data_IF_505596963564
#
_entry.id   IF_505596963564
#
_cell.length_a   1.000
_cell.length_b   1.000
_cell.length_c   1.000
_cell.angle_alpha   90.00
_cell.angle_beta   90.00
_cell.angle_gamma   90.00
#
_symmetry.space_group_name_H-M   'P 1'
#
loop_
_entity.id
_entity.type
_entity.pdbx_description
1 polymer ?
#
# COMPACT_ATOMS: atom_id res chain seq x y z
N UNK A 1 -19.93 -25.89 -22.52
CA UNK A 1 -19.31 -24.99 -23.71
C UNK A 1 -18.35 -24.96 -22.88
N UNK A 2 -17.10 -25.47 -23.08
CA UNK A 2 -15.79 -24.83 -22.58
C UNK A 2 -15.33 -23.29 -23.01
N UNK A 3 -15.37 -22.50 -22.21
CA UNK A 3 -14.25 -21.31 -22.42
C UNK A 3 -12.86 -21.07 -22.17
N UNK A 4 -12.52 -20.96 -23.15
CA UNK A 4 -10.85 -21.27 -23.21
C UNK A 4 -10.84 -19.67 -23.11
N UNK A 5 -9.99 -19.41 -21.79
CA UNK A 5 -9.68 -17.90 -21.18
C UNK A 5 -8.93 -17.55 -21.97
N UNK A 6 -8.19 -16.20 -22.87
CA UNK A 6 -7.47 -16.22 -23.33
C UNK A 6 -6.40 -15.33 -22.22
N UNK A 7 -5.17 -15.53 -22.21
CA UNK A 7 -3.89 -15.34 -21.44
C UNK A 7 -3.43 -13.70 -21.38
N UNK A 8 -4.56 -13.20 -20.89
CA UNK A 8 -3.96 -11.34 -20.44
C UNK A 8 -5.31 -11.03 -20.41
N UNK A 9 -6.32 -11.61 -19.80
CA UNK A 9 -7.37 -10.62 -19.21
C UNK A 9 -7.06 -10.38 -18.05
N UNK A 10 -7.59 -8.50 -17.83
CA UNK A 10 -7.61 -7.74 -17.32
C UNK A 10 -8.45 -8.59 -15.32
N UNK A 11 -7.55 -8.73 -14.38
CA UNK A 11 -7.75 -9.56 -13.33
C UNK A 11 -9.52 -8.90 -12.83
N UNK A 12 -10.20 -10.08 -12.64
CA UNK A 12 -11.72 -9.76 -12.58
C UNK A 12 -11.53 -8.52 -10.54
N UNK A 13 -12.64 -7.78 -10.62
CA UNK A 13 -12.76 -7.06 -9.89
C UNK A 13 -12.84 -8.05 -8.34
N UNK A 14 -13.36 -9.10 -8.38
CA UNK A 14 -13.75 -9.99 -7.04
C UNK A 14 -12.20 -10.75 -6.97
N UNK A 15 -10.92 -10.67 -7.66
CA UNK A 15 -9.42 -11.45 -6.85
C UNK A 15 -8.66 -10.33 -6.48
N UNK A 16 -8.92 -8.95 -6.40
CA UNK A 16 -8.69 -8.09 -5.49
C UNK A 16 -8.59 -7.88 -4.05
N UNK A 17 -9.87 -8.36 -3.36
CA UNK A 17 -10.41 -8.53 -2.14
C UNK A 17 -9.06 -9.64 -1.48
N UNK A 18 -9.28 -10.67 -1.93
CA UNK A 18 -8.36 -12.11 -1.54
C UNK A 18 -7.06 -11.66 -1.81
N UNK A 19 -6.62 -11.18 -2.58
CA UNK A 19 -5.42 -10.84 -3.00
C UNK A 19 -4.46 -9.74 -2.05
N UNK A 20 -5.19 -8.92 -1.75
CA UNK A 20 -5.01 -7.60 -0.59
C UNK A 20 -4.78 -8.48 0.64
N UNK A 21 -6.07 -9.06 1.01
CA UNK A 21 -6.20 -9.65 2.34
C UNK A 21 -4.57 -10.79 2.66
N UNK A 22 -4.32 -11.50 1.21
CA UNK A 22 -3.38 -12.72 1.45
C UNK A 22 -2.08 -11.92 1.85
N UNK A 23 -2.09 -10.70 0.71
CA UNK A 23 -0.41 -9.70 1.23
C UNK A 23 -0.48 -8.94 2.61
N UNK A 24 -1.50 -8.45 3.33
CA UNK A 24 -1.18 -7.95 4.38
C UNK A 24 -1.79 -9.10 5.55
N UNK A 25 -1.83 -10.10 5.44
CA UNK A 25 -1.99 -11.21 6.54
C UNK A 25 -3.20 -11.26 7.16
N UNK A 26 -4.57 -10.72 6.49
CA UNK A 26 -5.95 -10.18 6.99
C UNK A 26 -6.29 -11.55 7.54
N UNK A 27 -6.98 -11.78 8.47
CA UNK A 27 -7.96 -12.85 9.28
C UNK A 27 -9.46 -12.36 8.37
N UNK A 28 -10.10 -13.24 8.52
CA UNK A 28 -11.43 -13.55 7.69
C UNK A 28 -12.12 -12.37 8.89
N UNK A 29 -11.63 -12.00 10.28
CA UNK A 29 -12.54 -10.90 11.01
C UNK A 29 -12.05 -9.49 10.28
N UNK A 30 -10.86 -9.42 9.76
CA UNK A 30 -10.43 -8.33 9.35
C UNK A 30 -10.77 -7.74 8.15
N UNK A 31 -11.08 -8.40 7.22
CA UNK A 31 -11.78 -8.11 5.58
C UNK A 31 -13.40 -7.86 6.01
N UNK A 32 -13.99 -8.51 7.04
CA UNK A 32 -15.48 -8.38 7.27
C UNK A 32 -15.25 -6.66 7.76
N UNK A 33 -14.44 -6.66 9.04
CA UNK A 33 -14.24 -4.80 9.42
C UNK A 33 -14.10 -3.95 8.04
N UNK A 34 -13.09 -4.72 7.47
CA UNK A 34 -12.65 -3.31 6.39
C UNK A 34 -13.95 -3.63 5.63
N UNK A 35 -15.09 -4.50 4.73
CA UNK A 35 -15.91 -4.29 4.48
C UNK A 35 -16.98 -3.29 4.69
N UNK A 36 -17.45 -3.21 6.15
CA UNK A 36 -18.36 -3.06 6.49
C UNK A 36 -18.24 -1.15 6.68
N UNK A 37 -16.28 -0.98 6.82
CA UNK A 37 -16.44 0.52 7.16
C UNK A 37 -16.55 1.08 5.58
N UNK A 38 -15.76 0.09 4.62
CA UNK A 38 -15.72 0.32 3.25
C UNK A 38 -17.63 0.71 2.68
N UNK A 39 -18.51 -0.39 3.15
CA UNK A 39 -19.43 0.02 2.59
C UNK A 39 -20.48 1.07 2.17
N UNK A 40 -20.33 2.21 3.31
CA UNK A 40 -21.06 3.63 3.19
C UNK A 40 -20.24 4.30 1.64
N UNK A 41 -19.17 3.95 1.56
CA UNK A 41 -18.04 4.84 0.60
C UNK A 41 -18.58 4.28 -0.84
N UNK A 42 -18.61 2.69 -0.83
CA UNK A 42 -19.40 2.63 -2.27
C UNK A 42 -20.56 2.50 -2.79
N UNK A 43 -21.11 2.26 -1.73
CA UNK A 43 -23.13 2.35 -1.67
C UNK A 43 -24.27 3.25 -0.80
N UNK A 44 -24.27 4.85 -1.12
CA UNK A 44 -24.99 5.47 -0.15
C UNK A 44 -26.00 4.72 0.63
N UNK A 45 -26.73 4.01 0.56
CA UNK A 45 -27.78 3.03 0.60
C UNK A 45 -27.61 2.96 2.21
N UNK A 46 -26.64 2.18 2.76
CA UNK A 46 -25.63 2.35 3.82
C UNK A 46 -25.50 3.33 4.86
N UNK A 47 -25.78 4.24 4.28
CA UNK A 47 -25.10 5.59 5.66
C UNK A 47 -26.50 5.82 5.97
N UNK A 48 -28.14 5.79 5.27
CA UNK A 48 -28.96 5.70 6.72
C UNK A 48 -29.30 4.93 7.41
N UNK A 49 -28.52 3.11 6.96
CA UNK A 49 -28.96 1.89 8.02
C UNK A 49 -28.14 1.93 9.00
N UNK A 50 -26.77 2.40 9.07
CA UNK A 50 -25.90 2.48 9.90
C UNK A 50 -25.84 4.04 10.89
N UNK A 51 -26.67 5.30 10.31
CA UNK A 51 -27.37 5.82 10.89
C UNK A 51 -27.94 5.66 12.15
N UNK A 52 -29.16 4.31 11.60
CA UNK A 52 -30.24 4.11 12.22
C UNK A 52 -29.46 2.96 13.38
N UNK A 53 -28.54 1.69 13.00
CA UNK A 53 -27.81 1.26 13.93
C UNK A 53 -26.91 1.92 15.13
N UNK A 54 -26.29 3.06 15.04
CA UNK A 54 -25.48 3.82 15.54
C UNK A 54 -26.33 4.60 16.55
N UNK A 55 -27.72 4.17 16.21
CA UNK A 55 -28.83 5.49 17.02
C UNK A 55 -28.34 6.77 17.07
N UNK A 56 -27.75 7.30 15.61
CA UNK A 56 -27.45 8.43 15.60
C UNK A 56 -27.69 8.57 14.04
N UNK A 57 -28.69 9.41 13.54
CA UNK A 57 -28.89 9.64 12.05
C UNK A 57 -27.67 10.38 11.72
N UNK A 58 -26.98 11.49 12.33
CA UNK A 58 -25.69 11.59 11.66
C UNK A 58 -24.71 11.15 11.87
N UNK A 59 -24.16 9.80 12.27
CA UNK A 59 -23.29 9.20 12.01
C UNK A 59 -23.68 8.22 11.01
N UNK A 60 -23.27 8.48 9.73
CA UNK A 60 -23.21 7.66 8.70
C UNK A 60 -22.59 6.78 8.11
N UNK A 61 -21.63 6.69 8.84
CA UNK A 61 -20.37 5.82 8.93
C UNK A 61 -20.24 4.57 9.93
N UNK A 62 -19.56 3.41 10.09
CA UNK A 62 -19.55 2.40 10.54
C UNK A 62 -18.43 2.87 12.06
N UNK A 63 -19.26 2.28 12.76
CA UNK A 63 -18.31 2.44 14.12
C UNK A 63 -17.47 1.28 14.67
N UNK A 64 -16.72 1.28 15.58
CA UNK A 64 -16.15 0.68 16.18
C UNK A 64 -17.48 -0.57 16.52
N UNK A 65 -18.25 -0.09 17.80
CA UNK A 65 -19.37 -0.69 18.47
C UNK A 65 -20.02 -1.22 17.10
N UNK A 66 -20.53 -1.21 15.93
CA UNK A 66 -21.32 -0.88 14.98
C UNK A 66 -20.93 -2.37 13.95
N UNK A 67 -19.35 -2.62 13.84
CA UNK A 67 -18.81 -3.75 13.47
C UNK A 67 -18.55 -4.65 14.19
N UNK A 68 -18.31 -4.93 15.86
CA UNK A 68 -18.55 -5.77 16.22
C UNK A 68 -20.17 -6.41 16.95
N UNK A 69 -20.99 -5.52 16.18
CA UNK A 69 -22.10 -6.35 16.78
C UNK A 69 -21.90 -6.50 14.87
N UNK A 70 -22.23 -6.04 14.35
CA UNK A 70 -22.33 -6.75 12.93
C UNK A 70 -21.68 -8.01 12.59
N UNK A 71 -20.69 -8.07 13.52
CA UNK A 71 -19.45 -8.96 13.55
C UNK A 71 -19.94 -10.32 14.64
N UNK A 72 -21.09 -10.25 15.63
CA UNK A 72 -21.33 -11.14 16.40
C UNK A 72 -20.45 -11.13 17.32
N UNK A 73 -20.20 -10.53 17.72
CA UNK A 73 -18.45 -10.09 18.53
C UNK A 73 -18.95 -8.70 19.53
N UNK A 74 -18.71 -9.68 20.88
CA UNK A 74 -19.14 -9.12 22.32
C UNK A 74 -18.29 -7.81 22.63
N UNK A 75 -18.86 -6.68 23.14
CA UNK A 75 -18.08 -5.52 22.88
C UNK A 75 -16.36 -5.60 23.62
N UNK A 76 -17.12 -6.07 24.86
CA UNK A 76 -15.51 -6.57 25.75
C UNK A 76 -14.59 -7.51 25.53
N UNK A 77 -14.68 -8.23 24.31
CA UNK A 77 -13.42 -9.06 24.01
C UNK A 77 -12.84 -8.63 23.40
N UNK A 78 -11.74 -8.74 23.76
CA UNK A 78 -10.37 -8.38 24.18
C UNK A 78 -9.75 -8.94 22.95
N UNK A 79 -9.98 -10.20 21.96
CA UNK A 79 -9.63 -10.34 20.84
C UNK A 79 -10.52 -9.84 19.85
N UNK A 80 -11.26 -9.50 19.44
CA UNK A 80 -11.93 -8.17 18.90
C UNK A 80 -11.68 -7.21 19.00
N UNK A 81 -11.43 -6.34 20.06
CA UNK A 81 -10.56 -4.87 20.44
C UNK A 81 -9.33 -4.86 20.00
N UNK A 82 -8.27 -5.70 19.75
CA UNK A 82 -6.88 -6.32 19.38
C UNK A 82 -7.19 -6.33 18.13
N UNK A 83 -8.20 -6.35 17.05
CA UNK A 83 -8.55 -6.12 15.56
C UNK A 83 -7.98 -4.79 15.23
N UNK A 84 -8.56 -3.74 16.03
CA UNK A 84 -8.70 -2.59 15.97
C UNK A 84 -7.15 -1.81 16.85
N UNK A 85 -6.73 -2.46 17.30
CA UNK A 85 -5.51 -1.65 17.58
C UNK A 85 -4.66 -1.41 16.93
N UNK A 86 -3.84 -0.06 17.37
CA UNK A 86 -2.89 0.26 16.47
C UNK A 86 -1.44 -0.62 15.29
N UNK A 87 -1.43 -1.44 15.83
CA UNK A 87 -0.38 -2.23 15.60
C UNK A 87 -1.36 -3.59 14.98
N UNK A 88 -3.14 -3.60 14.96
CA UNK A 88 -2.89 -4.30 14.26
C UNK A 88 -3.32 -4.75 12.67
N UNK A 89 -3.01 -5.75 12.44
CA UNK A 89 -2.67 -5.44 10.35
C UNK A 89 -3.27 -4.48 9.82
N UNK A 90 -5.08 -4.49 9.92
CA UNK A 90 -5.98 -3.46 9.47
C UNK A 90 -5.13 -1.96 9.25
N UNK A 91 -4.78 -1.12 10.57
CA UNK A 91 -4.20 -0.05 11.08
C UNK A 91 -3.05 -0.08 10.63
N UNK A 92 -2.21 -0.72 11.37
CA UNK A 92 -0.71 -1.10 10.82
C UNK A 92 -0.15 -0.98 9.20
N UNK A 93 -0.92 -1.27 8.38
CA UNK A 93 -0.65 -1.44 7.31
C UNK A 93 -1.64 0.14 6.55
N UNK A 94 -2.52 0.59 7.30
CA UNK A 94 -3.20 1.93 6.74
C UNK A 94 -4.28 1.59 5.49
N UNK A 95 -5.24 0.36 5.84
CA UNK A 95 -5.89 -0.45 4.88
C UNK A 95 -7.49 0.60 6.40
N UNK A 96 -7.61 0.35 7.43
CA UNK A 96 -8.31 1.40 8.02
C UNK A 96 -7.91 2.10 9.26
N UNK A 97 -8.70 3.43 9.14
CA UNK A 97 -8.45 4.48 9.75
C UNK A 97 -9.47 4.75 10.59
N UNK A 98 -9.30 4.60 11.79
CA UNK A 98 -10.37 5.02 13.49
C UNK A 98 -10.20 6.36 13.63
N UNK A 99 -11.04 7.03 13.51
CA UNK A 99 -11.58 8.75 13.42
C UNK A 99 -11.98 8.90 15.13
N UNK A 100 -11.97 10.18 15.29
CA UNK A 100 -12.67 10.52 16.72
C UNK A 100 -12.35 9.39 18.03
N UNK A 101 -10.34 9.22 18.16
CA UNK A 101 -9.95 9.17 19.05
C UNK A 101 -10.20 9.61 20.77
N UNK A 102 -11.04 11.08 20.42
CA UNK A 102 -11.17 11.50 21.65
C UNK A 102 -12.47 11.03 22.46
N UNK A 103 -13.16 10.02 21.26
CA UNK A 103 -14.53 9.95 21.88
C UNK A 103 -14.15 7.76 22.50
N UNK A 104 -15.12 7.32 23.50
CA UNK A 104 -14.94 6.53 23.86
C UNK A 104 -15.10 4.87 22.74
N UNK A 105 -14.36 3.88 22.83
CA UNK A 105 -13.71 3.52 21.82
C UNK A 105 -14.92 2.66 20.80
N UNK A 106 -15.73 2.47 21.29
CA UNK A 106 -17.17 1.95 20.56
C UNK A 106 -17.64 3.15 19.15
N UNK A 107 -17.64 4.20 20.36
CA UNK A 107 -18.21 5.30 19.25
C UNK A 107 -17.12 5.88 18.51
N UNK A 108 -16.06 5.44 18.18
CA UNK A 108 -15.03 5.76 17.16
C UNK A 108 -15.38 5.53 15.85
N UNK A 109 -15.35 6.12 15.00
CA UNK A 109 -15.42 6.01 13.22
C UNK A 109 -14.47 4.97 13.07
N UNK A 110 -14.97 4.06 11.73
CA UNK A 110 -14.28 3.50 10.86
C UNK A 110 -14.22 4.31 9.54
N UNK A 111 -12.98 4.25 8.54
CA UNK A 111 -12.69 4.73 7.32
C UNK A 111 -11.74 3.74 6.87
N UNK A 112 -12.02 3.81 5.43
CA UNK A 112 -11.23 2.87 4.59
C UNK A 112 -10.71 4.30 3.47
N UNK A 113 -9.18 4.58 3.73
CA UNK A 113 -8.66 5.40 2.44
C UNK A 113 -8.75 5.28 1.50
N UNK A 114 -9.39 6.58 0.53
CA UNK A 114 -9.81 6.54 -0.71
C UNK A 114 -9.13 6.00 -1.81
N UNK A 115 -7.31 6.06 -1.45
CA UNK A 115 -6.58 4.85 -2.13
C UNK A 115 -7.07 3.65 -2.14
N UNK A 116 -7.38 2.78 -1.04
CA UNK A 116 -7.40 1.54 -0.75
C UNK A 116 -8.96 1.29 -1.59
N UNK A 117 -10.04 2.29 -1.12
CA UNK A 117 -10.92 2.04 -1.68
C UNK A 117 -11.12 2.04 -3.60
N UNK A 118 -10.13 2.45 -3.98
CA UNK A 118 -10.09 2.97 -5.22
C UNK A 118 -9.24 1.64 -5.93
N UNK A 119 -8.63 1.27 -5.12
CA UNK A 119 -7.47 -0.03 -5.62
C UNK A 119 -8.48 -1.30 -5.60
N UNK A 120 -9.39 -1.08 -4.69
CA UNK A 120 -10.93 -2.32 -4.97
C UNK A 120 -11.59 -2.12 -5.65
N UNK A 121 -11.97 -1.16 -6.10
CA UNK A 121 -12.59 -1.00 -7.56
C UNK A 121 -12.27 -0.75 -8.76
N UNK A 122 -10.89 -1.36 -8.40
CA UNK A 122 -10.05 -1.78 -9.59
C UNK A 122 -8.92 -0.84 -10.21
N UNK A 123 -8.81 0.50 -9.81
CA UNK A 123 -7.79 1.68 -10.07
C UNK A 123 -6.37 1.21 -9.46
N UNK A 124 -5.14 1.23 -10.26
CA UNK A 124 -3.62 0.25 -9.36
C UNK A 124 -2.94 1.82 -9.50
N UNK A 125 -3.61 2.89 -9.84
CA UNK A 125 -2.55 4.33 -10.00
C UNK A 125 -2.22 5.09 -8.51
N UNK A 126 -1.14 4.82 -8.43
CA UNK A 126 -0.33 5.52 -7.19
C UNK A 126 -1.43 6.46 -6.39
N UNK A 127 -0.80 6.76 -5.34
CA UNK A 127 -1.57 7.75 -4.62
C UNK A 127 -1.10 8.98 -4.58
N UNK A 128 -1.77 10.37 -4.88
CA UNK A 128 -1.63 11.50 -5.33
C UNK A 128 -0.37 12.13 -4.54
N UNK A 129 -0.67 11.82 -3.20
CA UNK A 129 0.29 11.93 -1.64
C UNK A 129 2.16 11.82 -2.21
N UNK A 130 1.97 10.57 -2.96
CA UNK A 130 3.40 9.74 -3.90
C UNK A 130 3.75 10.27 -5.13
N UNK A 131 2.84 11.22 -5.84
CA UNK A 131 3.25 11.93 -6.73
C UNK A 131 4.38 12.80 -6.39
N UNK A 132 5.56 12.77 -7.41
CA UNK A 132 7.20 13.02 -7.34
C UNK A 132 8.13 12.77 -6.35
N UNK A 133 7.39 12.06 -5.31
CA UNK A 133 8.45 10.84 -3.98
C UNK A 133 8.25 9.51 -4.31
N UNK A 134 7.83 9.00 -5.12
CA UNK A 134 7.58 7.87 -5.88
C UNK A 134 7.59 7.70 -7.34
N UNK A 135 8.96 7.01 -7.48
CA UNK A 135 8.56 6.77 -9.28
C UNK A 135 8.74 4.99 -9.23
N UNK A 136 7.16 4.36 -9.80
CA UNK A 136 7.45 3.38 -10.31
C UNK A 136 7.80 2.58 -11.35
N UNK A 137 8.83 2.17 -11.17
CA UNK A 137 9.83 1.36 -11.94
C UNK A 137 9.33 0.03 -12.40
N UNK A 138 9.01 -0.40 -13.75
CA UNK A 138 8.49 -1.93 -14.24
C UNK A 138 9.29 -2.24 -14.12
N UNK A 139 9.36 -4.11 -13.58
CA UNK A 139 9.91 -4.71 -14.18
C UNK A 139 9.82 -5.19 -15.48
N UNK A 140 11.38 -4.48 -15.94
CA UNK A 140 11.12 -5.03 -17.66
C UNK A 140 10.71 -5.78 -18.26
N UNK A 141 10.14 -6.36 -19.22
CA UNK A 141 9.96 -8.07 -19.73
C UNK A 141 10.95 -8.39 -19.99
N UNK A 142 11.37 -9.62 -20.06
CA UNK A 142 12.61 -10.15 -19.62
C UNK A 142 13.15 -10.24 -21.73
N UNK A 143 12.45 -9.66 -22.27
CA UNK A 143 12.52 -9.90 -24.02
C UNK A 143 12.90 -8.44 -24.26
N UNK A 144 14.24 -8.03 -24.65
CA UNK A 144 14.43 -6.76 -24.87
C UNK A 144 16.01 -6.87 -24.96
N UNK A 145 17.17 -8.18 -25.68
CA UNK A 145 18.35 -7.90 -26.18
C UNK A 145 18.22 -6.24 -27.24
N UNK A 146 19.57 -5.54 -26.66
CA UNK A 146 19.45 -4.57 -27.79
C UNK A 146 18.47 -3.51 -27.47
N UNK A 147 18.94 -1.74 -27.37
CA UNK A 147 20.19 -1.06 -28.44
C UNK A 147 20.66 -0.25 -26.99
N UNK A 148 21.88 -0.11 -26.86
CA UNK A 148 22.91 1.45 -27.21
C UNK A 148 22.32 2.45 -27.07
N UNK A 149 23.06 2.83 -25.97
CA UNK A 149 23.93 4.16 -25.43
C UNK A 149 25.05 3.48 -24.29
N UNK A 150 26.22 3.67 -25.43
CA UNK A 150 27.75 3.12 -24.84
C UNK A 150 27.74 4.82 -24.71
N UNK A 151 28.47 4.38 -22.72
CA UNK A 151 28.74 5.95 -22.07
C UNK A 151 29.94 5.21 -21.27
N UNK A 152 30.98 4.72 -21.72
CA UNK A 152 32.61 4.84 -20.98
C UNK A 152 32.52 4.08 -19.84
N UNK A 153 33.38 2.48 -19.88
CA UNK A 153 33.50 2.33 -18.88
C UNK A 153 33.05 0.44 -18.81
N UNK A 154 33.93 -0.14 -19.02
CA UNK A 154 33.27 -1.76 -19.38
C UNK A 154 33.54 -2.66 -17.82
N UNK A 155 32.49 -3.23 -17.31
CA UNK A 155 32.69 -3.99 -16.63
C UNK A 155 31.53 -5.41 -16.88
N UNK A 156 31.58 -6.50 -16.99
CA UNK A 156 31.06 -7.78 -18.05
C UNK A 156 29.61 -8.04 -16.94
N UNK A 157 28.74 -8.73 -16.80
CA UNK A 157 27.87 -9.29 -16.03
C UNK A 157 28.67 -9.09 -14.43
N UNK A 158 28.36 -8.13 -14.02
CA UNK A 158 28.76 -7.53 -12.42
C UNK A 158 28.12 -8.74 -11.58
N UNK A 159 29.35 -9.37 -11.45
CA UNK A 159 29.40 -10.52 -10.68
C UNK A 159 28.46 -9.96 -9.26
N UNK A 160 28.53 -8.56 -8.84
CA UNK A 160 28.03 -8.27 -7.39
C UNK A 160 26.13 -7.84 -8.23
N UNK A 161 25.98 -7.45 -9.24
CA UNK A 161 24.85 -7.73 -9.48
C UNK A 161 24.32 -8.88 -9.41
N UNK A 162 24.54 -9.83 -9.75
CA UNK A 162 23.71 -11.18 -10.27
C UNK A 162 23.86 -11.63 -8.57
N UNK A 163 24.78 -11.30 -7.56
CA UNK A 163 24.92 -12.04 -5.94
C UNK A 163 23.64 -11.01 -5.75
N UNK A 164 23.54 -9.69 -5.83
CA UNK A 164 22.40 -8.51 -5.33
C UNK A 164 20.96 -9.57 -5.49
N UNK A 165 21.24 -9.39 -6.76
CA UNK A 165 19.62 -10.72 -7.83
C UNK A 165 19.14 -11.65 -6.50
N UNK A 166 20.45 -12.64 -7.06
CA UNK A 166 20.00 -13.98 -5.84
C UNK A 166 19.87 -13.25 -4.52
N UNK A 167 20.13 -12.60 -3.96
CA UNK A 167 20.00 -12.52 -2.45
C UNK A 167 18.54 -11.74 -2.39
N UNK A 168 17.95 -10.88 -3.46
CA UNK A 168 16.49 -10.00 -3.78
C UNK A 168 15.83 -11.23 -3.98
N UNK A 169 16.13 -12.48 -4.83
CA UNK A 169 14.84 -13.11 -5.58
C UNK A 169 14.99 -14.24 -3.63
N UNK A 170 15.79 -14.74 -2.97
CA UNK A 170 15.46 -15.45 -1.61
C UNK A 170 14.53 -15.12 -0.50
N UNK A 171 14.63 -12.86 -0.67
CA UNK A 171 13.92 -13.03 0.48
C UNK A 171 13.87 -11.23 1.05
N UNK A 172 13.19 -10.77 1.74
CA UNK A 172 13.63 -9.16 2.05
C UNK A 172 15.08 -8.90 2.72
N UNK A 173 15.07 -7.88 1.89
CA UNK A 173 16.85 -7.85 1.86
C UNK A 173 16.90 -6.23 2.38
N UNK A 174 17.63 -5.22 2.99
CA UNK A 174 18.05 -4.27 3.64
C UNK A 174 19.30 -4.18 2.60
N UNK A 175 19.87 -3.18 1.93
CA UNK A 175 21.32 -2.89 1.62
C UNK A 175 21.51 -1.64 1.46
N UNK A 176 22.40 -1.27 1.72
CA UNK A 176 23.37 0.00 2.01
C UNK A 176 24.62 0.16 0.89
N UNK A 177 23.70 0.61 0.04
CA UNK A 177 24.30 0.81 -1.55
C UNK A 177 25.91 1.98 -1.56
N UNK A 178 27.14 1.58 -1.92
CA UNK A 178 27.67 2.72 -1.72
C UNK A 178 28.43 2.84 -3.25
N UNK A 179 28.19 4.34 -3.61
CA UNK A 179 28.61 4.36 -4.91
C UNK A 179 29.74 5.37 -5.36
N UNK A 180 30.65 5.15 -6.36
CA UNK A 180 31.74 5.85 -6.59
C UNK A 180 31.49 7.38 -7.53
N UNK A 181 30.65 7.39 -8.18
CA UNK A 181 30.17 7.99 -9.02
C UNK A 181 28.24 8.03 -8.72
N UNK A 182 27.46 9.22 -8.73
CA UNK A 182 26.75 9.70 -8.52
C UNK A 182 25.34 8.90 -9.86
N UNK A 183 24.73 7.92 -9.10
CA UNK A 183 23.89 7.18 -9.86
C UNK A 183 24.07 5.89 -10.10
N UNK A 184 25.40 5.43 -9.52
CA UNK A 184 26.48 4.19 -9.99
C UNK A 184 25.13 3.22 -9.09
N UNK A 185 24.92 3.42 -7.93
CA UNK A 185 24.50 2.51 -7.23
C UNK A 185 22.66 2.77 -7.16
N UNK A 186 22.27 3.25 -7.83
CA UNK A 186 20.96 3.60 -8.55
C UNK A 186 20.81 2.34 -9.40
N UNK A 187 21.67 2.82 -10.72
CA UNK A 187 21.72 1.96 -11.80
C UNK A 187 22.24 0.26 -12.08
N UNK A 188 22.60 -0.34 -10.72
CA UNK A 188 23.37 -1.26 -10.32
C UNK A 188 21.75 -1.75 -9.24
N UNK A 189 21.58 -1.35 -8.38
CA UNK A 189 19.71 -2.01 -7.90
C UNK A 189 18.97 -1.65 -9.02
N UNK A 190 19.03 -1.34 -9.75
CA UNK A 190 17.95 -1.54 -10.58
C UNK A 190 18.35 -2.57 -11.58
N UNK A 191 19.57 -2.47 -12.25
CA UNK A 191 19.85 -4.42 -12.97
C UNK A 191 19.79 -5.28 -11.91
N UNK A 192 19.62 -5.41 -10.80
CA UNK A 192 19.80 -6.44 -9.97
C UNK A 192 17.96 -6.76 -9.64
N UNK A 193 17.44 -5.73 -9.40
CA UNK A 193 15.88 -5.56 -9.34
C UNK A 193 14.98 -6.09 -10.07
N UNK A 194 15.71 -6.20 -11.72
CA UNK A 194 15.06 -6.69 -13.19
C UNK A 194 15.49 -8.07 -13.17
N UNK A 195 17.06 -8.65 -13.03
CA UNK A 195 17.25 -10.20 -12.85
C UNK A 195 16.80 -10.79 -11.83
N UNK A 196 16.56 -10.28 -10.80
CA UNK A 196 15.17 -11.04 -9.90
C UNK A 196 13.64 -10.86 -10.00
N UNK A 197 13.24 -10.45 -11.05
CA UNK A 197 11.98 -10.31 -11.71
C UNK A 197 10.51 -9.56 -10.87
N UNK A 198 11.47 -8.13 -9.95
CA UNK A 198 11.40 -7.44 -8.77
C UNK A 198 10.71 -6.61 -9.91
N UNK A 199 9.74 -5.70 -9.27
CA UNK A 199 8.59 -4.48 -9.54
C UNK A 199 9.86 -3.44 -8.66
N UNK A 200 9.97 -2.38 -8.63
CA UNK A 200 10.62 -1.71 -8.12
C UNK A 200 9.88 -0.15 -7.76
N UNK A 201 9.58 0.19 -6.70
CA UNK A 201 9.14 1.75 -5.92
C UNK A 201 10.67 2.25 -5.54
N UNK A 202 10.65 3.22 -6.73
CA UNK A 202 12.23 4.34 -6.36
C UNK A 202 11.13 5.21 -5.54
N UNK A 203 12.00 5.48 -4.04
CA UNK A 203 11.51 6.70 -2.82
C UNK A 203 12.46 7.70 -3.04
N UNK A 204 12.28 8.71 -3.77
CA UNK A 204 12.94 10.16 -3.33
C UNK A 204 12.75 10.78 -1.94
N UNK A 205 13.39 10.67 -1.13
CA UNK A 205 13.20 11.51 0.07
C UNK A 205 12.75 13.09 -0.22
N UNK A 206 12.17 13.44 0.20
CA UNK A 206 12.00 15.39 0.33
C UNK A 206 13.22 15.95 0.56
N UNK A 207 14.22 16.80 -0.17
CA UNK A 207 14.90 17.18 -0.16
C UNK A 207 14.86 18.49 1.44
N UNK A 208 15.75 18.39 2.69
CA UNK A 208 15.31 18.97 3.28
C UNK A 208 15.43 20.27 2.67
N UNK A 209 13.94 21.02 3.42
CA UNK A 209 14.44 22.64 2.57
C UNK A 209 15.29 23.54 3.12
N UNK A 210 15.84 23.45 2.59
CA UNK A 210 17.59 24.25 3.10
C UNK A 210 17.01 25.65 3.85
N UNK A 211 17.27 25.64 5.46
CA UNK A 211 17.53 26.39 6.34
C UNK A 211 18.04 27.85 5.64
N UNK A 212 17.20 28.81 4.87
CA UNK A 212 17.31 30.02 4.84
C UNK A 212 17.87 30.74 5.50
N UNK A 213 19.26 31.04 5.85
CA UNK A 213 19.83 31.99 7.08
C UNK A 213 19.60 33.35 6.02
N UNK A 214 18.61 33.81 6.46
CA UNK A 214 18.67 35.37 6.19
C UNK A 214 19.99 36.35 7.23
N UNK A 215 20.86 36.34 6.49
CA UNK A 215 22.11 37.14 6.70
C UNK A 215 21.32 38.25 6.52
N UNK A 216 20.94 38.93 7.94
CA UNK A 216 20.70 40.85 8.20
C UNK A 216 21.95 41.01 7.69
N UNK A 217 22.20 41.98 6.74
CA UNK A 217 23.06 43.34 6.48
C UNK A 217 22.48 44.38 7.11
N UNK A 218 23.06 44.59 8.47
CA UNK A 218 23.14 46.16 8.87
C UNK A 218 23.63 47.17 8.17
N UNK A 219 23.35 48.31 7.33
CA UNK A 219 23.74 49.32 7.43
C UNK A 219 22.72 50.55 8.04
#
# INVERSE_FOLDING_TARGET
GGGEQPPGAPAHPGDRLPRLAARFGLALLDVRILLAALAPDVDRTFEPLYGYLNDDVGRRRATTGLVLDLCGLPADSAAARARLHPSAPLRASGLLLVEEDERPFLSRSLRVPDRVTAHLLGDDTPDAALAGHARLLPAADATGAGTGTRGGGAVGPDAFTDRLAARLAAGPLLVHLREHRPGDGLSCALAALRVAGREALLLTRPRPAGRRTRRATTT
#
